data_IF_798696205778
#
_entry.id   IF_798696205778
#
_cell.length_a   1.000
_cell.length_b   1.000
_cell.length_c   1.000
_cell.angle_alpha   90.00
_cell.angle_beta   90.00
_cell.angle_gamma   90.00
#
_symmetry.space_group_name_H-M   'P 1'
#
loop_
_entity.id
_entity.type
_entity.pdbx_description
1 polymer ?
#
# COMPACT_ATOMS: atom_id res chain seq x y z
N UNK A 1 -0.96 12.16 -58.18
CA UNK A 1 -1.36 11.07 -58.72
C UNK A 1 -2.07 10.16 -56.93
N UNK A 2 -3.57 10.63 -57.54
CA UNK A 2 -4.63 9.46 -56.39
C UNK A 2 -4.66 7.97 -56.52
N UNK A 3 -5.09 7.64 -55.51
CA UNK A 3 -5.43 6.14 -54.85
C UNK A 3 -5.33 5.58 -53.61
N UNK A 4 -6.24 4.98 -53.10
CA UNK A 4 -7.66 5.09 -52.84
C UNK A 4 -7.86 4.09 -51.61
N UNK A 5 -8.73 4.44 -50.68
CA UNK A 5 -9.30 3.42 -49.79
C UNK A 5 -9.51 2.17 -50.12
N UNK A 6 -9.60 1.25 -49.08
CA UNK A 6 -11.50 0.44 -49.12
C UNK A 6 -10.82 -1.22 -48.60
N UNK A 7 -11.49 -1.35 -47.25
CA UNK A 7 -11.72 -2.62 -46.65
C UNK A 7 -11.33 -4.33 -47.35
N UNK A 8 -11.69 -4.69 -45.95
CA UNK A 8 -12.16 -6.10 -45.97
C UNK A 8 -12.54 -6.42 -44.35
N UNK A 9 -14.09 -6.71 -44.39
CA UNK A 9 -14.67 -7.11 -43.46
C UNK A 9 -15.17 -8.36 -43.68
N UNK A 10 -15.01 -9.79 -43.02
CA UNK A 10 -15.68 -10.70 -43.04
C UNK A 10 -15.87 -11.10 -41.47
N UNK A 11 -16.75 -11.02 -41.00
CA UNK A 11 -17.85 -11.96 -40.99
C UNK A 11 -17.82 -13.55 -40.06
N UNK A 12 -18.66 -12.95 -38.86
CA UNK A 12 -20.05 -13.92 -38.53
C UNK A 12 -19.81 -15.63 -38.07
N UNK A 13 -19.49 -15.82 -36.36
CA UNK A 13 -20.43 -17.14 -36.40
C UNK A 13 -20.78 -17.03 -34.87
N UNK A 14 -22.14 -16.98 -34.47
CA UNK A 14 -23.00 -17.10 -33.07
C UNK A 14 -23.27 -18.87 -33.65
N UNK A 15 -23.48 -19.12 -32.60
CA UNK A 15 -24.36 -19.90 -31.05
C UNK A 15 -23.79 -20.45 -29.90
N UNK A 16 -24.10 -19.42 -29.14
CA UNK A 16 -25.52 -20.10 -28.43
C UNK A 16 -25.19 -21.60 -27.84
N UNK A 17 -24.94 -21.45 -26.28
CA UNK A 17 -25.69 -22.41 -25.44
C UNK A 17 -25.91 -22.08 -23.99
N UNK A 18 -27.17 -22.55 -23.30
CA UNK A 18 -27.05 -21.37 -22.29
C UNK A 18 -27.57 -22.36 -20.90
N UNK A 19 -27.48 -21.43 -20.41
CA UNK A 19 -28.16 -22.15 -18.37
C UNK A 19 -27.19 -22.69 -17.57
N UNK A 20 -26.84 -22.14 -16.34
CA UNK A 20 -27.45 -21.91 -15.55
C UNK A 20 -27.34 -21.22 -14.46
N UNK A 21 -28.59 -20.71 -14.16
CA UNK A 21 -29.24 -20.08 -12.79
C UNK A 21 -28.98 -20.86 -11.43
N UNK A 22 -28.36 -20.58 -10.66
CA UNK A 22 -28.08 -20.82 -9.10
C UNK A 22 -27.35 -19.48 -8.91
N UNK A 23 -27.68 -18.55 -8.43
CA UNK A 23 -28.29 -18.10 -7.02
C UNK A 23 -27.43 -18.49 -5.61
N UNK A 24 -26.17 -17.94 -5.73
CA UNK A 24 -25.63 -17.64 -4.49
C UNK A 24 -26.28 -16.68 -3.40
N UNK A 25 -26.54 -17.16 -2.34
CA UNK A 25 -27.75 -16.68 -1.85
C UNK A 25 -26.68 -15.54 -1.35
N UNK A 26 -27.33 -13.80 -1.00
CA UNK A 26 -26.55 -12.99 -0.34
C UNK A 26 -26.35 -13.74 1.23
N UNK A 27 -25.21 -13.72 1.18
CA UNK A 27 -24.28 -14.19 2.69
C UNK A 27 -25.11 -12.70 3.59
N UNK A 28 -26.08 -13.62 4.02
CA UNK A 28 -26.53 -12.69 4.96
C UNK A 28 -25.81 -12.69 6.17
N UNK A 29 -24.70 -11.57 6.36
CA UNK A 29 -23.43 -11.16 7.04
C UNK A 29 -24.24 -11.23 8.64
N UNK A 30 -24.15 -12.33 8.70
CA UNK A 30 -24.51 -12.42 10.70
C UNK A 30 -23.80 -11.62 11.33
N UNK A 31 -24.98 -11.20 12.16
CA UNK A 31 -24.88 -10.02 12.80
C UNK A 31 -23.24 -10.56 13.81
N UNK A 32 -22.08 -9.21 13.85
CA UNK A 32 -21.01 -10.48 14.57
C UNK A 32 -21.22 -10.74 16.08
N UNK A 33 -20.82 -11.39 16.21
CA UNK A 33 -21.41 -11.89 17.39
C UNK A 33 -20.31 -11.31 18.71
N UNK A 34 -21.34 -10.82 19.92
CA UNK A 34 -20.77 -10.09 21.11
C UNK A 34 -18.95 -9.89 20.99
N UNK A 35 -18.20 -10.77 20.79
CA UNK A 35 -17.03 -10.93 20.22
C UNK A 35 -16.18 -10.89 19.21
N UNK A 36 -16.75 -10.68 18.36
CA UNK A 36 -16.17 -10.09 16.93
C UNK A 36 -16.53 -8.59 16.86
N UNK A 37 -17.50 -8.40 17.15
CA UNK A 37 -17.43 -6.94 16.97
C UNK A 37 -16.00 -5.62 17.84
N UNK A 38 -15.77 -6.49 18.88
CA UNK A 38 -14.67 -5.93 19.34
C UNK A 38 -13.59 -6.05 18.74
N UNK A 39 -13.20 -7.27 17.87
CA UNK A 39 -12.38 -7.71 17.00
C UNK A 39 -12.41 -6.43 15.85
N UNK A 40 -13.84 -6.45 15.51
CA UNK A 40 -13.65 -5.80 13.99
C UNK A 40 -13.34 -4.36 14.10
N UNK A 41 -13.78 -4.10 15.61
CA UNK A 41 -13.55 -2.09 15.84
C UNK A 41 -12.42 -1.99 15.84
N UNK A 42 -11.17 -2.78 15.88
CA UNK A 42 -9.90 -3.29 16.16
C UNK A 42 -9.49 -2.93 15.04
N UNK A 43 -9.35 -3.73 13.98
CA UNK A 43 -9.10 -4.09 12.78
C UNK A 43 -9.63 -2.27 11.86
N UNK A 44 -11.06 -2.08 11.81
CA UNK A 44 -11.09 -0.75 11.43
C UNK A 44 -10.34 0.20 11.72
N UNK A 45 -10.13 0.61 13.34
CA UNK A 45 -9.17 1.45 13.95
C UNK A 45 -8.08 1.06 13.27
N UNK A 46 -7.46 0.07 13.30
CA UNK A 46 -6.01 -0.19 12.72
C UNK A 46 -5.90 0.21 10.88
N UNK A 47 -6.90 -0.04 10.14
CA UNK A 47 -6.72 0.47 8.65
C UNK A 47 -7.02 2.16 8.83
N UNK A 48 -7.87 2.82 9.64
CA UNK A 48 -7.42 4.60 10.07
C UNK A 48 -6.30 5.34 10.38
N UNK A 49 -5.97 4.25 10.90
CA UNK A 49 -4.69 4.33 11.51
C UNK A 49 -3.97 4.34 10.21
N UNK A 50 -3.26 3.46 9.48
CA UNK A 50 -2.61 2.91 8.38
C UNK A 50 -2.92 4.16 7.38
N UNK A 51 -4.09 4.30 6.82
CA UNK A 51 -4.87 5.01 6.27
C UNK A 51 -4.10 6.78 6.56
N UNK A 52 -4.22 7.06 7.36
CA UNK A 52 -3.98 8.44 8.14
C UNK A 52 -2.19 8.32 7.69
N UNK A 53 -1.47 7.13 8.22
CA UNK A 53 0.07 6.93 7.95
C UNK A 53 0.42 7.45 6.54
N UNK A 54 -0.41 6.68 5.31
CA UNK A 54 -0.11 7.10 4.32
C UNK A 54 -0.49 8.31 3.22
N UNK A 55 -2.02 9.23 4.15
CA UNK A 55 -2.63 9.79 3.76
C UNK A 55 -1.36 11.57 4.59
N UNK A 56 -0.82 10.99 5.58
CA UNK A 56 0.29 12.34 5.93
C UNK A 56 1.63 12.26 5.18
N UNK A 57 2.15 10.98 4.59
CA UNK A 57 3.04 10.88 3.89
C UNK A 57 3.20 11.51 2.45
N UNK A 58 1.81 11.39 1.64
CA UNK A 58 1.35 12.04 0.72
C UNK A 58 1.64 13.50 0.96
N UNK A 59 0.70 14.22 1.45
CA UNK A 59 1.19 15.43 1.70
C UNK A 59 1.84 16.26 2.50
N UNK A 60 2.88 15.68 3.20
CA UNK A 60 3.83 15.83 3.96
C UNK A 60 5.36 16.57 2.68
N UNK A 61 6.09 17.15 3.47
CA UNK A 61 7.19 17.41 2.75
C UNK A 61 8.43 17.15 3.86
N UNK A 62 10.15 17.11 3.26
CA UNK A 62 10.76 16.53 3.72
C UNK A 62 10.97 16.02 4.79
N UNK A 63 11.92 16.03 5.82
CA UNK A 63 11.73 14.81 7.10
C UNK A 63 10.93 15.28 8.22
N UNK A 64 9.79 14.66 8.65
CA UNK A 64 9.28 15.09 9.64
C UNK A 64 8.81 13.69 9.89
N UNK A 65 8.17 13.92 11.72
CA UNK A 65 7.74 12.76 12.39
C UNK A 65 5.94 12.83 12.12
N UNK A 66 5.86 11.47 12.25
CA UNK A 66 4.11 10.93 12.20
C UNK A 66 3.59 11.59 13.54
N UNK A 67 2.12 12.21 12.99
CA UNK A 67 1.55 11.98 14.37
C UNK A 67 0.98 11.23 14.39
N UNK A 68 0.75 9.55 13.85
CA UNK A 68 0.68 8.87 14.03
C UNK A 68 1.77 7.59 14.94
N UNK A 69 1.40 7.09 16.00
CA UNK A 69 2.01 5.47 16.36
C UNK A 69 1.90 4.46 16.27
N UNK A 70 1.91 2.95 15.28
CA UNK A 70 1.66 2.73 14.78
C UNK A 70 2.38 0.84 15.70
N UNK A 71 1.89 0.28 15.45
CA UNK A 71 2.67 -1.84 15.88
C UNK A 71 2.88 -1.80 14.94
N UNK A 72 3.65 -3.30 15.01
CA UNK A 72 4.33 -4.00 14.31
C UNK A 72 3.44 -4.80 12.91
N UNK A 73 2.24 -4.99 13.49
CA UNK A 73 1.52 -5.34 12.27
C UNK A 73 0.82 -4.33 11.63
N UNK A 74 0.62 -2.93 12.14
CA UNK A 74 -0.33 -1.86 11.31
C UNK A 74 1.66 -1.06 10.61
N UNK A 75 2.77 -1.47 11.18
CA UNK A 75 3.70 -0.76 10.13
C UNK A 75 3.72 -2.04 9.07
N UNK A 76 3.90 -2.99 9.27
CA UNK A 76 3.77 -4.20 8.00
C UNK A 76 2.74 -3.76 6.93
N UNK A 77 1.36 -3.76 7.25
CA UNK A 77 0.26 -3.05 6.55
C UNK A 77 0.60 -1.97 5.95
N UNK A 78 0.96 -1.63 6.62
CA UNK A 78 1.04 0.49 5.96
C UNK A 78 2.84 0.26 4.98
N UNK A 79 3.79 -0.59 5.40
CA UNK A 79 4.14 -0.73 3.98
C UNK A 79 3.95 -1.42 3.43
N UNK A 80 3.59 -2.33 2.98
CA UNK A 80 2.69 -3.47 2.12
C UNK A 80 2.14 -2.69 0.92
N UNK A 81 0.85 -1.81 1.29
CA UNK A 81 -0.05 -1.28 0.91
C UNK A 81 0.61 0.24 0.41
N UNK A 82 2.08 1.13 1.07
CA UNK A 82 2.35 2.19 0.68
C UNK A 82 3.11 1.50 -0.77
N UNK A 83 3.95 0.05 -0.72
CA UNK A 83 4.82 0.10 -1.47
C UNK A 83 4.14 -0.63 -2.78
N UNK A 84 2.89 -1.54 -2.77
CA UNK A 84 2.24 -1.94 -3.71
C UNK A 84 2.72 -3.16 -4.36
N UNK A 85 1.94 -3.73 -5.43
CA UNK A 85 2.45 -5.20 -5.82
C UNK A 85 3.79 -4.41 -6.73
N UNK A 86 4.74 -5.77 -6.91
CA UNK A 86 6.25 -6.14 -7.15
C UNK A 86 6.71 -4.72 -6.82
N UNK A 87 7.17 -4.44 -5.81
CA UNK A 87 8.08 -3.95 -4.60
C UNK A 87 9.71 -4.70 -4.83
N UNK A 88 10.63 -4.30 -4.63
CA UNK A 88 11.49 -5.21 -4.47
C UNK A 88 12.55 -4.84 -3.29
N UNK A 89 13.40 -5.40 -2.52
CA UNK A 89 14.11 -4.63 -1.77
C UNK A 89 15.45 -4.34 -2.05
N UNK A 90 16.18 -3.46 -1.96
CA UNK A 90 17.28 -2.60 -2.68
C UNK A 90 18.45 -2.64 -1.53
N UNK A 91 19.73 -2.60 -1.90
CA UNK A 91 20.77 -2.22 -0.80
C UNK A 91 21.70 -3.51 -1.06
N UNK A 92 22.35 -3.24 0.45
CA UNK A 92 23.12 -5.08 0.59
C UNK A 92 21.67 -5.71 1.29
N UNK A 93 22.21 -7.18 1.04
CA UNK A 93 21.28 -8.19 1.81
C UNK A 93 20.77 -7.62 3.05
N UNK A 94 19.65 -7.69 3.48
CA UNK A 94 18.89 -7.02 5.06
C UNK A 94 18.94 -5.54 5.28
N UNK A 95 19.16 -4.88 3.69
CA UNK A 95 19.24 -3.51 3.98
C UNK A 95 17.77 -2.99 5.22
N UNK A 96 17.18 -3.58 4.83
CA UNK A 96 15.50 -2.69 5.58
C UNK A 96 15.14 -1.91 4.40
N UNK A 97 15.61 -1.46 3.28
CA UNK A 97 15.54 -0.67 2.27
C UNK A 97 14.37 -1.64 1.14
N UNK A 98 12.93 -1.16 0.88
CA UNK A 98 12.00 -1.54 -0.02
C UNK A 98 11.76 -0.55 -1.03
N UNK A 99 11.15 -0.43 -2.13
CA UNK A 99 10.94 0.26 -3.38
C UNK A 99 9.54 -0.16 -4.22
N UNK A 100 8.74 0.49 -4.47
CA UNK A 100 8.00 -0.05 -5.10
C UNK A 100 7.99 0.24 -6.62
N UNK A 101 7.61 -0.74 -7.49
CA UNK A 101 8.27 -1.25 -8.66
C UNK A 101 8.35 -0.26 -9.47
N UNK A 102 7.53 1.33 -9.67
CA UNK A 102 7.94 2.39 -10.01
C UNK A 102 8.69 2.95 -9.70
N UNK A 103 9.51 2.71 -8.13
CA UNK A 103 10.65 3.38 -7.76
C UNK A 103 10.31 4.60 -7.09
N UNK A 104 9.41 5.14 -6.82
CA UNK A 104 8.15 6.58 -6.29
C UNK A 104 8.07 6.10 -4.86
N UNK A 105 8.28 5.05 -4.42
CA UNK A 105 7.56 5.24 -2.88
C UNK A 105 9.07 4.03 -2.12
N UNK A 106 9.66 4.40 -1.20
CA UNK A 106 10.27 3.79 -0.69
C UNK A 106 10.03 3.53 1.21
N UNK A 107 9.68 2.26 1.24
CA UNK A 107 9.39 1.86 2.96
C UNK A 107 10.79 0.93 3.51
N UNK A 108 11.12 1.74 4.69
CA UNK A 108 12.35 1.55 5.43
C UNK A 108 12.59 1.28 6.56
N UNK A 109 12.88 0.05 7.33
CA UNK A 109 13.05 -1.00 8.45
C UNK A 109 14.48 -0.97 8.93
N UNK A 110 15.27 0.21 8.13
CA UNK A 110 16.96 0.06 8.67
C UNK A 110 16.82 -0.30 10.21
N UNK A 111 18.00 -0.91 10.85
CA UNK A 111 18.58 -1.09 11.94
C UNK A 111 18.74 -0.32 12.72
N UNK A 112 18.94 0.90 12.36
CA UNK A 112 19.26 2.05 13.11
C UNK A 112 17.84 2.86 13.47
N UNK A 113 16.67 2.26 12.33
CA UNK A 113 15.61 3.10 12.53
C UNK A 113 14.68 2.35 14.07
N UNK A 114 14.77 1.26 13.95
CA UNK A 114 14.62 0.15 14.90
C UNK A 114 14.90 0.10 16.54
N UNK A 115 15.89 0.21 16.15
CA UNK A 115 16.73 0.19 17.47
C UNK A 115 16.80 2.47 18.14
N UNK A 116 16.09 3.20 16.85
CA UNK A 116 15.99 4.47 17.38
C UNK A 116 17.32 5.72 17.86
N UNK A 117 18.17 5.11 17.14
CA UNK A 117 19.65 5.61 16.67
C UNK A 117 19.75 7.36 16.31
N UNK A 118 18.64 7.55 15.95
CA UNK A 118 18.74 8.78 14.98
C UNK A 118 17.26 9.10 15.47
N UNK A 119 16.99 10.64 15.12
CA UNK A 119 15.85 11.04 15.22
C UNK A 119 14.43 10.21 14.58
N UNK A 120 13.42 10.10 15.64
CA UNK A 120 12.78 11.09 16.72
C UNK A 120 13.13 10.16 18.07
N UNK A 121 14.40 9.14 18.23
CA UNK A 121 14.80 8.71 19.34
C UNK A 121 14.20 7.90 19.85
N UNK A 122 13.52 7.17 19.30
CA UNK A 122 12.83 5.60 19.09
C UNK A 122 11.99 5.19 18.20
N UNK A 123 12.26 3.55 18.57
CA UNK A 123 12.18 2.71 17.44
C UNK A 123 10.62 3.35 16.80
N UNK A 124 11.23 3.61 14.66
CA UNK A 124 10.31 3.78 14.21
C UNK A 124 10.81 3.24 12.93
N UNK A 125 9.84 3.49 11.65
CA UNK A 125 10.13 3.52 10.39
C UNK A 125 9.88 4.66 9.68
N UNK A 126 10.20 4.31 8.19
CA UNK A 126 10.32 5.71 7.08
C UNK A 126 9.24 5.26 6.06
N UNK A 127 8.19 5.77 5.40
CA UNK A 127 7.25 5.90 4.73
C UNK A 127 8.28 7.22 3.61
N UNK A 128 8.70 7.09 2.08
CA UNK A 128 9.18 7.58 1.73
C UNK A 128 8.63 7.66 0.30
N UNK A 129 8.16 9.54 -0.13
CA UNK A 129 8.09 9.67 -1.27
C UNK A 129 9.16 9.93 -1.95
N UNK A 130 9.03 9.48 -3.10
CA UNK A 130 10.85 10.11 -4.30
C UNK A 130 9.95 10.89 -5.58
N UNK A 131 10.72 11.71 -5.80
CA UNK A 131 10.58 12.38 -7.19
C UNK A 131 10.72 11.07 -8.16
N UNK A 132 9.97 10.94 -9.07
CA UNK A 132 10.37 9.84 -10.25
C UNK A 132 11.71 10.39 -10.61
N UNK A 133 11.87 11.37 -11.78
CA UNK A 133 13.11 12.26 -12.36
C UNK A 133 14.19 12.12 -11.38
N UNK A 134 14.18 12.83 -10.63
CA UNK A 134 15.55 13.49 -9.93
C UNK A 134 15.50 12.45 -8.58
N UNK A 135 15.03 11.31 -8.31
CA UNK A 135 15.23 10.43 -7.24
C UNK A 135 15.37 11.58 -5.58
N UNK A 136 14.81 12.66 -6.01
CA UNK A 136 15.34 13.11 -4.51
C UNK A 136 13.33 12.81 -3.17
N UNK A 137 14.09 13.04 -2.34
CA UNK A 137 12.95 12.57 -1.34
C UNK A 137 12.31 13.53 -1.63
N UNK A 138 10.79 13.50 -1.71
CA UNK A 138 9.78 14.61 -1.50
C UNK A 138 9.51 14.86 0.03
N UNK A 139 8.90 13.52 0.34
CA UNK A 139 8.68 13.17 2.02
C UNK A 139 8.96 12.00 2.57
N UNK A 140 10.07 12.33 3.89
CA UNK A 140 10.15 11.09 4.99
C UNK A 140 9.67 11.18 6.12
N UNK A 141 8.18 10.53 6.20
CA UNK A 141 7.74 10.49 7.35
C UNK A 141 8.34 9.11 8.45
N UNK A 142 8.87 9.20 9.35
CA UNK A 142 9.56 8.57 10.35
C UNK A 142 7.89 8.37 11.36
N UNK A 143 7.52 7.05 11.15
CA UNK A 143 6.64 6.40 12.28
C UNK A 143 6.66 5.85 13.18
N UNK A 144 6.46 6.59 14.30
CA UNK A 144 7.04 5.75 15.80
C UNK A 144 6.44 4.25 16.09
N UNK A 145 7.02 3.14 16.12
CA UNK A 145 6.18 1.83 17.04
C UNK A 145 5.69 2.00 17.93
N UNK A 146 5.07 1.79 18.33
CA UNK A 146 4.03 1.55 19.60
C UNK A 146 3.84 -0.16 19.98
N UNK A 147 4.02 -0.82 21.09
CA UNK A 147 3.77 -1.76 21.49
C UNK A 147 2.71 -2.73 20.87
#
# INVERSE_FOLDING_TARGET
>A
MLMKLSWVLKSISLLLSAALVMGVPAALQAAPRCGDLFAFSGELVSQGKVDGVLTETLEGAGNFSSRYSINQAEALAAGERWLGAGYRQIGKDNSGVFVSADGRRRFRIDNGSLIGNHSPHKPHVHLELVHPITGVVISNNHIPLNK
#
